data_IF_659180417897
#
_entry.id   IF_659180417897
#
_cell.length_a   1.000
_cell.length_b   1.000
_cell.length_c   1.000
_cell.angle_alpha   90.00
_cell.angle_beta   90.00
_cell.angle_gamma   90.00
#
_symmetry.space_group_name_H-M   'P 1'
#
loop_
_entity.id
_entity.type
_entity.pdbx_description
1 polymer ?
#
# COMPACT_ATOMS: atom_id res chain seq x y z
N UNK A 1 -46.23 18.75 4.75
CA UNK A 1 -47.17 19.41 3.51
C UNK A 1 -46.78 20.78 2.78
N UNK A 2 -45.89 20.78 1.88
CA UNK A 2 -45.10 21.47 1.31
C UNK A 2 -44.44 22.50 1.83
N UNK A 3 -43.43 23.52 1.11
CA UNK A 3 -42.36 23.06 0.23
C UNK A 3 -41.54 23.73 0.48
N UNK A 4 -40.62 23.10 -0.39
CA UNK A 4 -38.68 23.84 -0.74
C UNK A 4 -38.95 25.05 -2.15
N UNK A 5 -37.68 25.54 -2.23
CA UNK A 5 -37.49 26.25 -3.16
C UNK A 5 -37.69 28.11 -3.25
N UNK A 6 -36.96 28.69 -3.82
CA UNK A 6 -35.59 29.00 -4.11
C UNK A 6 -34.74 30.31 -4.66
N UNK A 7 -33.52 30.23 -5.05
CA UNK A 7 -32.97 30.94 -6.02
C UNK A 7 -32.88 32.87 -6.16
N UNK A 8 -31.89 33.31 -6.19
CA UNK A 8 -31.10 34.03 -6.72
C UNK A 8 -31.69 35.25 -7.18
N UNK A 9 -31.17 36.47 -6.95
CA UNK A 9 -30.57 37.27 -7.89
C UNK A 9 -29.77 38.81 -7.47
N UNK A 10 -28.60 39.17 -8.42
CA UNK A 10 -28.53 40.56 -8.78
C UNK A 10 -26.42 40.52 -8.71
N UNK A 11 -26.57 41.17 -9.76
CA UNK A 11 -24.98 41.99 -10.48
C UNK A 11 -24.82 43.12 -9.70
N UNK A 12 -23.52 43.68 -9.65
CA UNK A 12 -23.00 44.81 -9.85
C UNK A 12 -21.49 45.53 -10.41
N UNK A 13 -21.89 46.18 -11.80
CA UNK A 13 -21.18 46.62 -12.53
C UNK A 13 -20.06 48.07 -12.56
N UNK A 14 -19.29 48.42 -13.10
CA UNK A 14 -18.39 49.20 -13.16
C UNK A 14 -16.79 49.57 -14.24
N UNK A 15 -16.58 50.10 -14.67
CA UNK A 15 -16.43 50.20 -16.31
C UNK A 15 -15.13 50.58 -17.53
N UNK A 16 -15.24 50.21 -18.19
CA UNK A 16 -14.75 50.39 -19.79
C UNK A 16 -13.28 51.62 -19.84
N UNK A 17 -12.53 51.49 -20.72
CA UNK A 17 -11.57 52.05 -21.81
C UNK A 17 -11.43 51.71 -22.52
N UNK A 18 -12.01 52.86 -24.10
CA UNK A 18 -11.65 53.00 -25.15
C UNK A 18 -11.27 52.27 -26.39
N UNK A 19 -12.09 52.54 -27.10
CA UNK A 19 -11.75 52.38 -28.80
C UNK A 19 -10.17 52.40 -29.01
N UNK A 20 -10.02 52.19 -30.84
CA UNK A 20 -10.84 52.00 -31.51
C UNK A 20 -10.32 51.40 -33.04
N UNK A 21 -11.07 51.51 -34.03
CA UNK A 21 -10.61 50.77 -35.69
C UNK A 21 -9.95 49.16 -35.75
N UNK A 22 -9.77 48.72 -36.99
CA UNK A 22 -10.25 48.82 -38.07
C UNK A 22 -10.99 47.08 -38.45
N UNK A 23 -11.90 47.27 -39.25
CA UNK A 23 -12.37 45.69 -39.86
C UNK A 23 -11.49 45.33 -41.32
N UNK A 24 -11.53 43.96 -41.76
CA UNK A 24 -11.88 43.44 -43.17
C UNK A 24 -11.58 41.75 -43.89
N UNK A 25 -12.59 41.35 -44.22
CA UNK A 25 -12.51 39.64 -45.25
C UNK A 25 -11.62 38.82 -44.68
N UNK A 26 -11.73 37.35 -44.44
CA UNK A 26 -12.98 36.93 -44.49
C UNK A 26 -12.78 35.50 -44.15
N UNK A 27 -13.91 34.31 -43.82
CA UNK A 27 -14.59 33.93 -44.86
C UNK A 27 -15.65 32.70 -44.05
N UNK A 28 -16.61 31.85 -44.77
CA UNK A 28 -17.34 30.48 -44.36
C UNK A 28 -16.67 29.45 -44.30
N UNK A 29 -17.22 28.72 -43.40
CA UNK A 29 -18.12 28.04 -43.63
C UNK A 29 -19.31 27.55 -42.10
N UNK A 30 -20.62 26.89 -42.41
CA UNK A 30 -21.73 27.18 -41.80
C UNK A 30 -22.17 25.50 -41.55
N UNK A 31 -22.53 25.01 -40.34
CA UNK A 31 -24.17 24.28 -39.86
C UNK A 31 -24.05 23.01 -38.73
N UNK A 32 -24.83 23.58 -37.55
CA UNK A 32 -26.13 23.85 -37.44
C UNK A 32 -27.04 22.14 -37.72
N UNK A 33 -27.51 21.77 -36.79
CA UNK A 33 -28.45 21.93 -36.88
C UNK A 33 -28.87 21.59 -35.05
N UNK A 34 -30.37 21.68 -34.31
CA UNK A 34 -30.61 21.40 -33.47
C UNK A 34 -32.29 21.49 -33.73
N UNK A 35 -33.45 20.52 -34.03
CA UNK A 35 -34.61 20.44 -34.15
C UNK A 35 -35.28 19.48 -33.01
N UNK A 36 -36.17 18.98 -32.60
CA UNK A 36 -36.65 20.19 -31.91
C UNK A 36 -38.36 19.25 -31.33
N UNK A 37 -38.56 19.43 -29.66
CA UNK A 37 -40.01 19.50 -29.22
C UNK A 37 -40.69 17.76 -28.66
N UNK A 38 -41.07 17.54 -28.12
CA UNK A 38 -42.34 16.71 -28.01
C UNK A 38 -42.21 16.01 -26.24
N UNK A 39 -43.69 16.85 -25.74
CA UNK A 39 -43.64 16.85 -24.23
C UNK A 39 -44.56 15.57 -24.09
N UNK A 40 -45.09 15.40 -22.67
CA UNK A 40 -46.04 14.70 -21.93
C UNK A 40 -46.31 13.10 -21.77
N UNK A 41 -46.41 12.49 -21.16
CA UNK A 41 -45.51 12.07 -19.92
C UNK A 41 -45.49 9.88 -19.86
N UNK A 42 -44.61 9.70 -19.60
CA UNK A 42 -44.18 8.03 -19.60
C UNK A 42 -43.37 7.55 -18.20
N UNK A 43 -44.11 6.83 -17.61
CA UNK A 43 -43.47 6.33 -16.38
C UNK A 43 -41.60 5.96 -16.10
N UNK A 44 -41.79 6.41 -15.00
CA UNK A 44 -40.25 6.52 -14.60
C UNK A 44 -39.92 4.72 -13.89
N UNK A 45 -39.02 3.88 -14.84
CA UNK A 45 -38.68 2.70 -14.22
C UNK A 45 -38.39 2.45 -13.08
N UNK A 46 -38.77 2.06 -11.74
CA UNK A 46 -38.48 2.01 -10.52
C UNK A 46 -36.92 0.63 -10.87
N UNK A 47 -35.92 0.50 -9.88
CA UNK A 47 -35.67 -0.03 -9.67
C UNK A 47 -34.18 -0.62 -10.81
N UNK A 48 -33.05 0.21 -10.62
CA UNK A 48 -31.69 -0.53 -10.81
C UNK A 48 -31.16 -1.07 -9.59
N UNK A 49 -31.80 -2.94 -9.84
CA UNK A 49 -30.91 -3.74 -8.91
C UNK A 49 -29.64 -3.45 -9.28
N UNK A 50 -28.76 -3.74 -7.99
CA UNK A 50 -27.23 -3.63 -8.22
C UNK A 50 -26.62 -4.81 -8.86
N UNK A 51 -26.18 -4.91 -10.25
CA UNK A 51 -25.80 -6.26 -10.68
C UNK A 51 -24.47 -7.49 -9.58
N UNK A 52 -25.48 -7.72 -8.83
CA UNK A 52 -24.49 -8.68 -7.97
C UNK A 52 -24.09 -9.49 -8.75
N UNK A 53 -22.75 -9.13 -9.61
CA UNK A 53 -21.47 -10.55 -10.23
C UNK A 53 -21.47 -11.77 -9.60
N UNK A 54 -22.34 -12.59 -9.33
CA UNK A 54 -21.77 -13.51 -8.50
C UNK A 54 -20.61 -14.66 -9.38
N UNK A 55 -19.23 -14.26 -8.20
CA UNK A 55 -18.42 -15.03 -8.33
C UNK A 55 -18.46 -16.13 -9.04
N UNK A 56 -17.18 -16.68 -9.62
CA UNK A 56 -17.52 -18.17 -9.94
C UNK A 56 -16.36 -18.74 -9.54
N UNK A 57 -15.90 -18.07 -8.58
CA UNK A 57 -14.42 -18.65 -8.17
C UNK A 57 -14.71 -19.31 -6.18
N UNK A 58 -14.13 -20.27 -6.04
CA UNK A 58 -14.54 -20.52 -4.78
C UNK A 58 -13.96 -19.66 -3.83
N UNK A 59 -14.54 -19.29 -2.57
CA UNK A 59 -13.71 -18.66 -1.48
C UNK A 59 -12.68 -19.79 -1.09
N UNK A 60 -11.76 -19.58 -1.11
CA UNK A 60 -10.41 -19.62 -0.90
C UNK A 60 -10.07 -19.70 1.01
N UNK A 61 -10.63 -18.86 1.63
CA UNK A 61 -10.42 -18.71 3.02
C UNK A 61 -11.83 -19.66 3.84
N UNK A 62 -10.78 -20.12 4.95
CA UNK A 62 -11.66 -21.05 5.88
C UNK A 62 -11.53 -20.12 7.32
N UNK A 63 -12.40 -19.76 7.47
CA UNK A 63 -12.58 -19.26 8.94
C UNK A 63 -13.15 -19.55 10.06
N UNK A 64 -12.76 -19.25 11.18
CA UNK A 64 -12.85 -20.30 13.10
C UNK A 64 -13.09 -19.02 13.90
N UNK A 65 -14.36 -18.97 14.21
CA UNK A 65 -14.33 -17.63 15.10
C UNK A 65 -14.45 -17.84 16.97
N UNK A 66 -13.34 -17.29 17.40
CA UNK A 66 -13.42 -17.70 18.87
C UNK A 66 -14.21 -16.33 19.47
N UNK A 67 -15.76 -16.70 20.05
CA UNK A 67 -16.62 -15.72 20.89
C UNK A 67 -15.88 -15.31 22.30
N UNK A 68 -15.44 -14.27 22.89
CA UNK A 68 -15.23 -13.98 24.27
C UNK A 68 -16.39 -12.96 24.23
N UNK A 69 -16.88 -12.26 23.90
CA UNK A 69 -18.32 -11.05 23.70
C UNK A 69 -19.20 -11.85 22.51
N UNK A 70 -20.07 -12.80 23.52
CA UNK A 70 -21.38 -13.21 22.26
C UNK A 70 -22.34 -12.50 22.20
N UNK A 71 -22.38 -11.34 22.70
CA UNK A 71 -23.60 -10.13 22.65
C UNK A 71 -22.88 -9.27 21.24
N UNK A 72 -21.75 -9.61 20.76
CA UNK A 72 -20.79 -8.55 19.88
C UNK A 72 -21.59 -9.19 18.19
N UNK A 73 -22.22 -8.40 17.59
CA UNK A 73 -22.51 -9.09 16.06
C UNK A 73 -21.67 -9.28 15.16
N UNK A 74 -20.13 -9.03 15.33
CA UNK A 74 -19.04 -9.66 15.16
C UNK A 74 -19.03 -10.86 15.13
N UNK A 75 -19.58 -11.59 16.23
CA UNK A 75 -19.84 -12.95 16.47
C UNK A 75 -20.51 -13.98 15.31
N UNK A 76 -21.39 -13.32 15.13
CA UNK A 76 -22.43 -13.82 13.68
C UNK A 76 -22.08 -13.46 12.21
N UNK A 77 -21.31 -12.44 12.27
CA UNK A 77 -21.07 -11.87 10.79
C UNK A 77 -20.46 -12.90 9.65
N UNK A 78 -20.66 -14.09 9.99
CA UNK A 78 -19.91 -15.23 9.18
C UNK A 78 -20.12 -14.44 7.66
N UNK A 79 -20.87 -14.03 6.83
CA UNK A 79 -21.31 -13.84 5.49
C UNK A 79 -20.01 -12.68 5.40
N UNK A 80 -19.90 -11.62 6.45
CA UNK A 80 -18.96 -11.00 6.16
C UNK A 80 -17.51 -11.31 5.59
N UNK A 81 -17.26 -12.08 6.60
CA UNK A 81 -15.63 -13.09 6.43
C UNK A 81 -15.89 -13.19 5.08
N UNK A 82 -16.63 -14.08 5.15
CA UNK A 82 -16.63 -14.63 3.78
C UNK A 82 -16.44 -13.62 2.57
N UNK A 83 -17.50 -12.89 2.92
CA UNK A 83 -17.21 -11.86 1.25
C UNK A 83 -16.19 -11.51 1.43
N UNK A 84 -15.26 -10.95 2.44
CA UNK A 84 -13.68 -10.47 2.32
C UNK A 84 -13.07 -11.64 1.92
N UNK A 85 -13.09 -12.72 2.26
CA UNK A 85 -12.06 -13.94 1.79
C UNK A 85 -12.52 -14.14 0.09
N UNK A 86 -13.61 -14.18 -0.35
CA UNK A 86 -13.84 -14.08 -1.38
C UNK A 86 -13.35 -12.97 -2.56
N UNK A 87 -13.48 -11.58 -2.08
CA UNK A 87 -12.74 -10.95 -2.78
C UNK A 87 -11.43 -10.85 -2.79
N UNK A 88 -10.64 -11.58 -2.06
CA UNK A 88 -9.43 -11.83 -2.40
C UNK A 88 -9.01 -12.86 -3.28
N UNK A 89 -10.09 -14.01 -2.87
CA UNK A 89 -9.84 -15.08 -3.61
C UNK A 89 -10.11 -14.57 -5.19
N UNK A 90 -11.38 -13.85 -5.63
CA UNK A 90 -11.14 -13.16 -7.04
C UNK A 90 -10.38 -11.93 -7.25
N UNK A 91 -9.36 -11.78 -6.44
CA UNK A 91 -8.22 -10.98 -7.21
C UNK A 91 -6.96 -11.62 -7.60
N UNK A 92 -6.95 -12.92 -6.47
CA UNK A 92 -5.67 -13.99 -6.42
C UNK A 92 -6.17 -15.29 -7.16
N UNK A 93 -4.88 -15.60 -7.54
CA UNK A 93 -4.72 -17.49 -7.73
C UNK A 93 -4.33 -17.93 -6.69
N UNK A 94 -5.11 -18.75 -5.90
CA UNK A 94 -4.63 -18.84 -4.29
C UNK A 94 -4.66 -20.73 -4.90
N UNK A 95 -3.49 -20.93 -4.29
CA UNK A 95 -3.52 -23.07 -4.87
C UNK A 95 -4.00 -23.66 -3.55
N UNK A 96 -3.71 -23.29 -2.53
CA UNK A 96 -3.56 -23.52 -1.00
C UNK A 96 -4.72 -22.90 0.09
N UNK A 97 -5.68 -23.16 0.48
CA UNK A 97 -6.65 -22.81 1.49
C UNK A 97 -6.07 -21.82 2.54
N UNK A 98 -5.92 -20.44 2.68
CA UNK A 98 -5.52 -20.11 3.80
C UNK A 98 -6.54 -20.33 5.33
N UNK A 99 -6.32 -20.72 6.41
CA UNK A 99 -7.04 -20.81 7.43
C UNK A 99 -6.86 -19.30 8.26
N UNK A 100 -7.89 -18.87 8.93
CA UNK A 100 -8.10 -17.92 9.54
C UNK A 100 -8.83 -17.66 10.83
N UNK A 101 -8.09 -17.84 11.66
CA UNK A 101 -8.50 -17.71 13.30
C UNK A 101 -8.58 -16.39 14.02
N UNK A 102 -10.06 -15.86 14.18
CA UNK A 102 -10.33 -14.75 14.51
C UNK A 102 -10.94 -15.18 15.45
N UNK A 103 -10.22 -13.68 16.83
CA UNK A 103 -11.12 -13.50 18.08
C UNK A 103 -12.04 -12.56 18.41
N UNK A 104 -12.96 -12.81 18.46
CA UNK A 104 -13.99 -11.65 18.83
C UNK A 104 -13.95 -11.38 21.03
N UNK A 105 -13.57 -10.09 20.78
CA UNK A 105 -13.26 -9.83 22.44
C UNK A 105 -13.62 -8.14 22.82
N UNK A 106 -14.08 -8.15 23.85
CA UNK A 106 -14.16 -6.54 24.23
C UNK A 106 -12.44 -5.90 24.73
N UNK A 107 -11.91 -4.95 24.33
CA UNK A 107 -10.85 -4.62 24.13
C UNK A 107 -10.80 -2.81 25.14
N UNK A 108 -10.35 -2.46 25.57
CA UNK A 108 -10.15 -1.04 26.22
C UNK A 108 -9.86 0.03 25.36
N UNK A 109 -8.33 -0.96 24.08
CA UNK A 109 -7.56 0.09 22.87
C UNK A 109 -8.06 0.75 22.15
N UNK A 110 -8.05 1.73 21.38
CA UNK A 110 -8.75 2.13 20.34
C UNK A 110 -8.50 1.70 18.61
N UNK A 111 -8.21 0.50 18.62
CA UNK A 111 -8.15 -0.18 17.32
C UNK A 111 -9.65 -1.07 17.12
N UNK A 112 -9.95 -1.25 15.84
CA UNK A 112 -11.36 -1.72 15.71
C UNK A 112 -11.25 -3.39 15.14
N UNK A 113 -10.09 -3.44 14.69
CA UNK A 113 -9.11 -4.80 14.42
C UNK A 113 -7.75 -4.62 14.42
N UNK A 114 -7.32 -5.57 14.97
CA UNK A 114 -5.17 -6.24 15.09
C UNK A 114 -5.37 -7.61 14.35
N UNK A 115 -4.66 -7.32 13.28
CA UNK A 115 -3.88 -8.74 12.43
C UNK A 115 -2.69 -9.09 12.96
N UNK A 116 -1.98 -10.16 12.54
CA UNK A 116 -0.83 -11.00 12.48
C UNK A 116 -0.79 -11.82 11.60
N UNK A 117 0.34 -12.14 10.53
CA UNK A 117 0.10 -13.45 10.32
C UNK A 117 0.67 -14.24 11.20
N UNK A 118 0.84 -15.87 11.12
CA UNK A 118 1.84 -16.86 11.03
C UNK A 118 3.16 -17.04 9.70
N UNK A 119 4.16 -16.88 10.60
CA UNK A 119 5.34 -16.57 9.88
C UNK A 119 6.42 -17.83 10.09
N UNK A 120 7.10 -18.34 9.05
CA UNK A 120 7.96 -18.97 8.79
C UNK A 120 9.13 -18.32 7.79
N UNK A 121 10.33 -18.48 8.89
CA UNK A 121 11.77 -18.47 8.05
C UNK A 121 12.16 -19.10 6.91
N UNK A 122 12.10 -18.64 5.78
CA UNK A 122 13.31 -18.97 4.81
C UNK A 122 14.29 -18.39 4.20
N UNK A 123 15.14 -19.40 4.24
CA UNK A 123 16.95 -19.29 4.28
C UNK A 123 17.28 -19.04 3.01
N UNK A 124 17.14 -17.51 2.09
CA UNK A 124 17.08 -17.45 0.84
C UNK A 124 18.47 -16.55 0.15
N UNK A 125 19.14 -15.81 1.48
CA UNK A 125 20.50 -15.37 1.85
C UNK A 125 20.81 -14.94 3.17
N UNK A 126 21.47 -14.60 3.28
CA UNK A 126 22.33 -13.97 5.14
C UNK A 126 21.45 -13.47 6.01
N UNK A 127 20.06 -13.17 5.74
CA UNK A 127 19.04 -12.08 6.79
C UNK A 127 18.18 -13.23 7.13
N UNK A 128 17.48 -13.14 8.57
CA UNK A 128 16.51 -13.68 8.93
C UNK A 128 15.19 -13.46 8.21
N UNK A 129 15.11 -13.79 7.19
CA UNK A 129 13.64 -13.36 6.36
C UNK A 129 12.29 -14.17 6.60
N UNK A 130 11.73 -13.12 7.39
CA UNK A 130 10.11 -14.25 7.60
C UNK A 130 9.14 -13.90 6.38
N UNK A 131 8.50 -14.71 5.63
CA UNK A 131 7.56 -14.93 4.81
C UNK A 131 6.10 -15.76 5.71
N UNK A 132 4.91 -14.90 5.59
CA UNK A 132 3.88 -15.36 6.17
C UNK A 132 3.14 -17.18 5.52
N UNK A 133 2.85 -17.58 6.54
CA UNK A 133 2.46 -19.00 6.21
C UNK A 133 1.31 -19.16 4.68
N UNK A 134 0.26 -18.24 5.07
CA UNK A 134 -0.68 -17.98 3.61
C UNK A 134 0.14 -17.63 2.43
N UNK A 135 1.41 -16.98 2.54
CA UNK A 135 2.00 -16.71 1.12
C UNK A 135 2.65 -18.03 1.30
N UNK A 136 3.56 -18.54 1.50
CA UNK A 136 4.53 -19.57 1.43
C UNK A 136 3.66 -20.98 0.90
N UNK A 137 2.56 -21.18 1.40
CA UNK A 137 1.64 -22.35 0.76
C UNK A 137 1.27 -21.91 -0.69
N UNK A 138 1.56 -20.60 -1.10
CA UNK A 138 1.11 -20.64 -2.37
C UNK A 138 2.06 -20.84 -3.51
N UNK A 139 3.72 -20.40 -3.16
CA UNK A 139 4.54 -19.79 -3.76
C UNK A 139 5.21 -21.23 -3.61
N UNK A 140 5.68 -22.17 -2.42
CA UNK A 140 6.55 -23.48 -2.55
C UNK A 140 5.56 -24.51 -2.61
N UNK A 141 5.63 -25.57 -3.78
CA UNK A 141 5.04 -26.97 -3.32
C UNK A 141 5.51 -27.99 -2.86
N UNK A 142 4.35 -28.22 -1.94
CA UNK A 142 4.73 -29.39 -0.82
C UNK A 142 5.30 -28.84 0.30
N UNK A 143 4.75 -27.32 0.46
CA UNK A 143 5.23 -27.15 1.90
C UNK A 143 3.67 -27.35 2.62
N UNK A 144 4.16 -28.12 3.92
CA UNK A 144 3.28 -28.16 5.24
C UNK A 144 2.35 -27.64 5.42
N UNK A 145 1.01 -27.58 5.14
CA UNK A 145 -0.21 -27.25 5.79
C UNK A 145 -0.70 -27.61 7.00
N UNK A 146 -0.22 -26.99 7.96
CA UNK A 146 -0.08 -26.84 9.48
C UNK A 146 -0.38 -26.24 10.13
N UNK A 147 -1.95 -25.83 10.93
CA UNK A 147 -1.83 -24.67 11.75
C UNK A 147 -2.55 -23.40 10.90
N UNK A 148 -3.28 -22.82 11.78
CA UNK A 148 -3.62 -21.15 10.93
C UNK A 148 -2.33 -20.24 10.27
N UNK A 149 -3.18 -19.34 9.36
CA UNK A 149 -1.84 -18.53 8.94
C UNK A 149 -2.53 -17.17 9.26
N UNK A 150 -3.50 -16.61 9.50
CA UNK A 150 -3.88 -14.93 10.03
C UNK A 150 -4.48 -15.65 11.23
N UNK A 151 -4.51 -14.50 12.67
CA UNK A 151 -4.68 -14.19 13.26
C UNK A 151 -5.43 -12.66 13.42
N UNK A 152 -6.77 -12.89 13.49
CA UNK A 152 -7.59 -11.14 13.99
C UNK A 152 -7.78 -11.33 14.85
N UNK A 153 -8.06 -10.20 16.19
CA UNK A 153 -8.46 -9.95 17.02
C UNK A 153 -9.17 -8.70 16.51
N UNK A 154 -10.93 -8.82 16.71
CA UNK A 154 -11.77 -8.09 16.58
C UNK A 154 -12.11 -7.57 17.76
N UNK A 155 -12.58 -6.09 17.95
CA UNK A 155 -12.63 -5.52 19.22
C UNK A 155 -14.00 -5.27 19.16
N UNK A 156 -14.53 -5.52 19.91
CA UNK A 156 -16.30 -5.50 20.61
C UNK A 156 -16.36 -4.44 20.90
N UNK A 157 -15.90 -3.91 21.68
CA UNK A 157 -16.01 -2.17 22.01
C UNK A 157 -16.49 -1.28 21.32
N UNK A 158 -16.14 -1.76 19.86
CA UNK A 158 -16.20 -1.22 18.75
C UNK A 158 -17.59 -1.07 18.01
N UNK A 159 -18.38 -2.16 18.54
CA UNK A 159 -19.52 -2.04 17.54
C UNK A 159 -20.70 -1.04 17.65
N UNK A 160 -21.09 -0.10 18.53
CA UNK A 160 -21.62 0.76 18.28
C UNK A 160 -21.20 2.14 17.40
N UNK A 161 -20.09 1.75 17.25
CA UNK A 161 -19.20 2.88 15.73
C UNK A 161 -19.06 1.89 14.79
N UNK A 162 -19.99 0.54 14.64
CA UNK A 162 -19.29 -0.10 13.60
C UNK A 162 -20.50 -0.50 12.98
N UNK A 163 -20.78 -0.21 11.45
CA UNK A 163 -21.72 -0.85 10.06
C UNK A 163 -21.69 -2.48 10.12
N UNK A 164 -22.79 -3.19 9.86
CA UNK A 164 -22.57 -4.48 9.84
C UNK A 164 -23.41 -4.64 8.35
N UNK A 165 -22.99 -5.60 7.47
CA UNK A 165 -23.86 -5.45 6.06
C UNK A 165 -24.94 -6.00 6.27
N UNK A 166 -26.28 -5.75 6.00
CA UNK A 166 -27.50 -5.98 5.86
C UNK A 166 -28.53 -5.60 6.99
N UNK A 167 -27.42 -5.16 8.27
CA UNK A 167 -28.32 -4.34 9.19
C UNK A 167 -29.32 -3.10 8.98
N UNK A 168 -29.35 -2.33 7.81
CA UNK A 168 -29.70 -1.15 7.50
C UNK A 168 -29.08 -0.31 5.97
N UNK A 169 -29.16 0.88 6.17
CA UNK A 169 -28.17 1.85 6.01
C UNK A 169 -27.14 2.63 7.21
N UNK A 170 -25.68 2.65 6.75
CA UNK A 170 -24.80 2.65 7.24
C UNK A 170 -24.84 4.60 7.58
N UNK A 171 -25.10 4.86 9.01
CA UNK A 171 -24.70 5.74 9.75
C UNK A 171 -23.74 6.50 9.55
N UNK A 172 -23.81 8.20 9.99
CA UNK A 172 -22.65 8.84 9.93
C UNK A 172 -21.25 8.63 10.59
N UNK A 173 -21.54 8.22 11.90
CA UNK A 173 -20.11 7.93 12.49
C UNK A 173 -19.64 6.29 12.03
N UNK A 174 -20.10 5.40 11.76
CA UNK A 174 -20.00 4.34 11.59
C UNK A 174 -19.30 3.84 10.62
N UNK A 175 -17.86 2.79 11.01
CA UNK A 175 -17.00 2.18 10.07
C UNK A 175 -17.72 1.38 9.07
N UNK A 176 -17.12 0.60 8.31
CA UNK A 176 -17.85 -0.48 7.71
C UNK A 176 -17.34 -1.69 7.86
N UNK A 177 -18.01 -2.61 8.49
CA UNK A 177 -17.04 -4.07 8.94
C UNK A 177 -16.89 -5.05 7.76
N UNK A 178 -17.30 -4.66 6.58
CA UNK A 178 -16.89 -5.55 5.25
C UNK A 178 -14.71 -5.07 4.90
N UNK A 179 -14.91 -3.63 5.04
CA UNK A 179 -14.05 -2.86 4.65
C UNK A 179 -12.99 -3.21 5.84
N UNK A 180 -13.58 -3.12 7.26
CA UNK A 180 -12.30 -3.17 8.65
C UNK A 180 -11.75 -5.19 8.30
N UNK A 181 -12.83 -6.19 7.83
CA UNK A 181 -12.21 -7.64 7.65
C UNK A 181 -11.27 -7.28 6.49
N UNK A 182 -11.50 -7.22 5.30
CA UNK A 182 -10.65 -6.68 3.99
C UNK A 182 -9.64 -6.20 4.22
N UNK A 183 -9.44 -5.02 4.87
CA UNK A 183 -8.27 -4.67 5.59
C UNK A 183 -7.04 -5.30 6.09
N UNK A 184 -7.85 -5.60 7.31
CA UNK A 184 -7.14 -6.82 8.26
C UNK A 184 -6.69 -8.31 7.51
N UNK A 185 -7.26 -8.26 6.52
CA UNK A 185 -6.82 -9.76 5.58
C UNK A 185 -5.60 -9.94 4.96
N UNK A 186 -5.75 -8.14 4.97
CA UNK A 186 -4.44 -8.16 3.58
C UNK A 186 -2.57 -7.67 4.63
N UNK A 187 -2.86 -7.46 5.91
CA UNK A 187 -1.85 -7.21 6.97
C UNK A 187 -1.80 -9.21 7.27
N UNK A 188 -2.72 -10.10 7.39
CA UNK A 188 -2.23 -10.92 7.64
C UNK A 188 -1.96 -11.88 6.14
N UNK A 189 -2.10 -11.36 4.91
CA UNK A 189 -1.40 -11.74 3.62
C UNK A 189 0.31 -11.13 3.86
N UNK A 190 0.77 -10.32 4.42
CA UNK A 190 1.88 -9.92 4.80
C UNK A 190 2.54 -8.41 4.69
N UNK A 191 1.02 -7.80 4.92
CA UNK A 191 1.57 -6.62 4.53
C UNK A 191 1.53 -5.82 5.87
N UNK A 192 2.98 -6.25 6.68
CA UNK A 192 3.32 -6.22 7.84
C UNK A 192 5.23 -4.91 8.04
N UNK A 193 5.20 -4.59 8.93
CA UNK A 193 6.61 -4.20 9.17
C UNK A 193 6.82 -5.01 10.02
N UNK A 194 8.79 -5.00 10.43
CA UNK A 194 8.94 -5.06 11.58
C UNK A 194 10.08 -4.31 12.22
N UNK A 195 9.82 -3.07 11.32
CA UNK A 195 10.43 -1.60 12.33
C UNK A 195 9.56 -1.58 12.94
N UNK A 196 10.04 -1.15 14.53
CA UNK A 196 9.24 -0.82 15.58
C UNK A 196 10.07 -0.18 16.28
N UNK A 197 8.86 1.36 17.38
CA UNK A 197 9.73 1.71 18.65
C UNK A 197 9.59 1.59 19.68
N UNK A 198 10.35 0.79 20.16
CA UNK A 198 10.45 0.34 21.70
C UNK A 198 11.01 1.15 23.02
N UNK A 199 11.93 2.02 22.66
CA UNK A 199 12.35 3.52 23.49
C UNK A 199 13.03 4.45 22.97
N UNK A 200 13.06 5.71 22.82
CA UNK A 200 13.70 6.22 22.51
C UNK A 200 13.38 7.12 21.30
N UNK A 201 14.46 7.90 20.57
CA UNK A 201 14.13 8.43 19.29
C UNK A 201 15.14 7.43 18.52
N UNK A 202 14.93 6.11 18.70
CA UNK A 202 15.12 5.29 17.39
C UNK A 202 14.14 4.18 16.91
N UNK A 203 14.37 4.13 15.78
CA UNK A 203 13.35 2.85 15.62
C UNK A 203 14.45 1.67 14.87
N UNK A 204 13.85 0.13 15.39
CA UNK A 204 14.69 -0.87 15.55
C UNK A 204 13.99 -1.89 14.59
N UNK A 205 14.61 -2.53 13.58
CA UNK A 205 13.91 -4.17 13.56
C UNK A 205 13.52 -4.84 14.13
N UNK A 206 12.50 -5.87 14.76
CA UNK A 206 12.85 -6.98 15.48
C UNK A 206 13.58 -7.94 15.27
N UNK A 207 14.01 -8.79 16.27
CA UNK A 207 14.67 -9.51 16.33
C UNK A 207 14.24 -10.99 17.38
N UNK A 208 15.31 -11.70 16.95
CA UNK A 208 15.24 -13.33 17.74
C UNK A 208 16.18 -13.01 18.73
N UNK A 209 16.24 -13.38 20.14
CA UNK A 209 16.81 -13.64 21.67
C UNK A 209 16.21 -14.81 22.00
N UNK A 210 16.67 -15.47 23.11
CA UNK A 210 16.63 -16.26 24.21
C UNK A 210 16.36 -15.10 25.33
N UNK A 211 15.66 -15.31 26.60
CA UNK A 211 15.76 -13.95 27.88
C UNK A 211 15.88 -15.33 28.93
N UNK A 212 16.85 -15.17 29.48
CA UNK A 212 16.93 -16.42 30.84
C UNK A 212 16.60 -15.50 32.16
N UNK A 213 16.32 -16.30 33.14
CA UNK A 213 15.39 -15.78 34.46
C UNK A 213 16.04 -14.93 35.12
N UNK A 214 17.16 -14.01 34.46
CA UNK A 214 17.90 -12.98 35.55
C UNK A 214 18.01 -12.05 34.44
N UNK A 215 17.17 -11.99 33.49
CA UNK A 215 17.02 -11.14 32.64
C UNK A 215 17.72 -10.93 31.15
N UNK A 216 18.80 -12.01 30.95
CA UNK A 216 19.88 -11.93 29.94
C UNK A 216 19.39 -12.11 28.72
N UNK A 217 19.86 -11.53 27.96
CA UNK A 217 19.38 -11.53 26.29
C UNK A 217 20.65 -12.11 25.68
N UNK A 218 19.92 -13.27 25.14
CA UNK A 218 20.83 -13.70 23.94
C UNK A 218 20.23 -13.62 22.64
N UNK A 219 20.89 -12.29 21.70
CA UNK A 219 20.66 -11.93 20.56
C UNK A 219 21.26 -13.21 19.61
N UNK A 220 19.90 -13.16 18.69
CA UNK A 220 20.24 -14.49 17.22
C UNK A 220 20.66 -13.56 16.15
N UNK A 221 19.62 -12.79 15.85
CA UNK A 221 19.96 -12.20 14.64
C UNK A 221 18.27 -11.15 14.16
N UNK A 222 18.74 -9.77 13.97
CA UNK A 222 17.55 -8.74 13.37
C UNK A 222 16.92 -9.51 11.71
N UNK A 223 15.56 -9.37 12.48
CA UNK A 223 14.84 -9.76 11.44
C UNK A 223 14.34 -9.04 9.67
N UNK A 224 13.24 -9.66 9.10
CA UNK A 224 12.94 -8.55 7.82
C UNK A 224 11.82 -9.57 7.47
N UNK A 225 10.75 -8.86 7.58
CA UNK A 225 9.66 -9.77 6.34
C UNK A 225 9.58 -9.72 5.04
N UNK A 226 8.97 -10.26 4.09
CA UNK A 226 9.16 -10.27 2.89
C UNK A 226 8.72 -8.86 2.43
N UNK A 227 7.69 -8.05 3.07
CA UNK A 227 7.43 -6.69 3.06
C UNK A 227 8.46 -5.72 2.88
N UNK A 228 9.70 -5.87 4.15
CA UNK A 228 10.58 -5.14 4.63
C UNK A 228 11.80 -5.20 3.21
N UNK A 229 11.86 -6.46 2.34
CA UNK A 229 12.88 -6.48 1.57
C UNK A 229 12.21 -5.98 0.84
N UNK A 230 11.10 -5.21 0.44
CA UNK A 230 11.11 -4.86 -0.87
C UNK A 230 10.48 -2.79 -0.32
N UNK A 231 10.28 -2.62 1.18
CA UNK A 231 10.57 -1.48 1.55
C UNK A 231 11.97 -0.26 1.63
N UNK A 232 11.70 0.90 0.63
CA UNK A 232 12.36 2.15 0.77
C UNK A 232 12.68 3.05 1.58
N UNK A 233 13.78 3.84 1.69
CA UNK A 233 13.64 5.14 1.92
C UNK A 233 14.15 6.00 1.22
N UNK A 234 13.94 7.45 0.93
CA UNK A 234 14.12 8.14 0.53
C UNK A 234 14.72 9.43 1.38
N UNK A 235 16.52 9.55 1.48
CA UNK A 235 16.56 10.10 2.16
C UNK A 235 17.13 11.94 1.73
N UNK A 236 17.15 12.83 2.48
CA UNK A 236 17.60 14.10 1.87
C UNK A 236 19.19 14.27 1.10
N UNK A 237 18.75 14.90 -0.03
CA UNK A 237 20.19 14.79 -0.83
C UNK A 237 20.73 13.10 -1.29
N UNK A 238 20.36 12.18 -1.14
CA UNK A 238 20.53 11.65 -1.42
C UNK A 238 19.57 10.41 -1.88
N UNK A 239 19.77 9.28 -2.91
CA UNK A 239 19.35 8.78 -4.27
C UNK A 239 18.02 7.67 -2.75
N UNK A 240 17.37 6.85 -3.82
CA UNK A 240 16.31 5.69 -3.03
C UNK A 240 17.16 4.37 -2.19
N UNK A 241 16.96 4.37 -1.15
CA UNK A 241 18.11 3.38 -0.57
C UNK A 241 16.80 2.20 -0.25
N UNK A 242 17.30 0.83 -0.05
CA UNK A 242 16.82 -0.39 0.27
C UNK A 242 16.86 -0.45 1.75
N UNK A 243 16.13 -0.84 2.84
CA UNK A 243 16.26 -0.82 3.92
C UNK A 243 16.46 -1.97 4.47
N UNK A 244 17.00 -3.39 3.51
CA UNK A 244 18.28 -4.50 3.90
C UNK A 244 19.25 -4.27 4.40
N UNK A 245 20.15 -3.24 3.63
CA UNK A 245 21.33 -3.25 4.18
C UNK A 245 21.33 -2.46 5.87
N UNK A 246 20.30 -1.88 6.19
CA UNK A 246 20.26 -1.32 7.63
C UNK A 246 20.22 -2.64 8.40
N UNK A 247 19.31 -3.48 8.03
CA UNK A 247 19.65 -4.85 8.72
C UNK A 247 20.65 -5.46 9.24
N UNK A 248 21.17 -5.47 7.89
CA UNK A 248 22.62 -6.09 7.64
C UNK A 248 23.81 -5.40 8.56
N UNK A 249 24.08 -4.18 8.52
CA UNK A 249 24.52 -3.45 9.38
C UNK A 249 24.47 -3.90 11.25
N UNK A 250 22.74 -3.52 11.24
CA UNK A 250 22.50 -3.72 12.94
C UNK A 250 22.67 -4.97 13.12
N UNK A 251 22.55 -5.95 12.38
CA UNK A 251 23.10 -7.55 12.92
C UNK A 251 24.78 -7.38 13.27
N UNK A 252 25.53 -6.68 12.31
CA UNK A 252 26.85 -6.23 12.26
C UNK A 252 27.22 -5.75 13.93
N UNK A 253 26.59 -4.98 14.37
CA UNK A 253 26.71 -4.06 15.20
C UNK A 253 26.39 -4.94 16.47
N UNK A 254 24.68 -5.32 16.57
CA UNK A 254 24.36 -6.51 17.65
C UNK A 254 25.75 -7.46 17.75
N UNK A 255 26.60 -8.08 16.79
CA UNK A 255 27.26 -9.13 16.79
C UNK A 255 26.97 -10.34 16.35
N UNK A 256 27.93 -11.08 16.51
CA UNK A 256 27.42 -13.20 16.55
C UNK A 256 26.15 -13.27 17.06
N UNK A 257 25.80 -14.28 16.56
CA UNK A 257 24.83 -15.13 17.14
C UNK A 257 24.95 -15.42 18.37
N UNK A 258 24.30 -15.84 19.26
CA UNK A 258 24.46 -16.50 20.56
C UNK A 258 25.49 -15.40 21.40
N UNK A 259 25.42 -14.16 21.35
CA UNK A 259 26.01 -13.01 22.11
C UNK A 259 25.13 -12.51 23.14
N UNK A 260 25.64 -12.49 24.38
CA UNK A 260 24.94 -12.29 25.67
C UNK A 260 25.11 -10.36 25.62
N UNK A 261 24.13 -10.07 26.42
CA UNK A 261 23.57 -8.71 27.19
C UNK A 261 22.74 -9.04 28.37
N UNK A 262 23.30 -8.29 29.48
CA UNK A 262 22.72 -8.39 30.73
C UNK A 262 21.85 -8.15 30.85
N UNK A 263 20.66 -7.29 30.07
CA UNK A 263 19.36 -7.02 29.62
C UNK A 263 18.93 -6.20 28.58
N UNK A 264 17.81 -6.06 28.35
CA UNK A 264 17.35 -5.29 26.68
C UNK A 264 17.66 -3.81 26.66
N UNK A 265 17.86 -3.29 28.11
CA UNK A 265 18.79 -1.77 27.78
C UNK A 265 20.03 -2.17 27.33
N UNK A 266 20.79 -2.90 28.15
CA UNK A 266 22.49 -2.94 27.53
C UNK A 266 22.40 -3.40 25.96
N UNK A 267 21.48 -3.97 25.64
CA UNK A 267 21.14 -4.75 24.07
C UNK A 267 20.84 -3.19 22.79
N UNK A 268 20.23 -2.99 23.54
CA UNK A 268 20.00 -1.93 22.68
C UNK A 268 21.28 -0.40 22.55
N UNK A 269 21.61 0.13 24.18
CA UNK A 269 22.60 0.96 23.84
C UNK A 269 23.89 0.14 23.75
N UNK A 270 24.16 -0.94 23.56
CA UNK A 270 25.70 -1.43 22.95
C UNK A 270 25.64 -1.11 21.05
N UNK A 271 24.01 -1.56 20.92
CA UNK A 271 23.71 -1.46 19.23
C UNK A 271 23.94 0.37 18.78
N UNK A 272 23.28 0.38 19.75
CA UNK A 272 23.14 2.39 19.93
C UNK A 272 25.24 3.00 19.59
N UNK A 273 25.54 2.50 20.38
CA UNK A 273 27.39 2.53 20.77
C UNK A 273 28.15 2.22 19.64
N UNK A 274 27.41 0.87 19.36
CA UNK A 274 28.44 0.55 18.03
C UNK A 274 27.90 1.28 16.70
N UNK A 275 27.10 1.80 16.69
CA UNK A 275 26.56 2.94 15.70
C UNK A 275 27.29 4.28 15.55
N UNK A 276 27.04 4.55 16.87
CA UNK A 276 28.15 6.06 17.45
C UNK A 276 29.45 5.74 16.66
N UNK A 277 30.31 4.86 17.32
CA UNK A 277 31.97 4.47 16.88
C UNK A 277 31.93 4.80 15.74
N UNK A 278 30.98 3.75 14.80
CA UNK A 278 31.43 4.06 13.71
C UNK A 278 30.64 5.02 12.82
N UNK A 279 30.39 6.10 13.42
CA UNK A 279 29.68 7.39 12.43
C UNK A 279 28.47 6.80 11.35
N UNK A 280 27.32 6.63 12.25
CA UNK A 280 26.36 5.53 11.81
C UNK A 280 24.88 6.02 12.59
N UNK A 281 23.58 6.12 12.13
CA UNK A 281 22.64 6.16 12.80
C UNK A 281 21.51 6.01 12.10
N UNK A 282 21.63 4.31 12.13
CA UNK A 282 20.62 4.08 11.12
C UNK A 282 19.12 3.79 11.59
N UNK A 283 18.76 3.65 13.07
CA UNK A 283 18.21 4.02 13.72
C UNK A 283 17.25 4.50 13.83
N UNK A 284 18.17 5.78 14.37
CA UNK A 284 17.52 7.50 14.23
C UNK A 284 17.00 8.12 12.84
N UNK A 285 17.72 7.45 11.80
CA UNK A 285 17.44 7.90 10.78
C UNK A 285 16.33 7.17 10.22
N UNK A 286 16.22 5.90 10.67
CA UNK A 286 14.68 5.33 10.39
C UNK A 286 13.72 6.04 11.09
N UNK A 287 13.44 6.25 11.92
CA UNK A 287 12.57 6.94 12.94
C UNK A 287 12.16 7.90 11.92
N UNK A 288 13.21 9.11 11.52
CA UNK A 288 13.02 10.25 11.14
C UNK A 288 12.78 9.84 9.54
N UNK A 289 12.59 9.02 8.76
CA UNK A 289 12.37 8.91 7.79
C UNK A 289 10.64 7.64 7.80
N UNK A 290 9.96 7.31 9.35
CA UNK A 290 9.01 6.96 9.68
C UNK A 290 7.87 8.00 9.87
N UNK A 291 8.58 9.36 10.38
CA UNK A 291 7.69 10.09 10.92
C UNK A 291 8.08 12.06 9.96
N UNK A 292 8.34 11.68 8.94
CA UNK A 292 8.02 12.79 7.90
C UNK A 292 7.32 12.06 6.49
N UNK A 293 6.71 12.93 5.73
CA UNK A 293 5.70 12.45 5.08
C UNK A 293 6.44 12.34 3.55
N UNK A 294 5.75 11.18 3.41
CA UNK A 294 6.55 10.14 2.03
C UNK A 294 8.07 9.92 1.64
N UNK A 295 8.29 9.84 2.82
CA UNK A 295 9.74 9.24 3.25
C UNK A 295 10.53 8.25 2.95
N UNK A 296 9.07 7.35 3.15
CA UNK A 296 9.29 5.70 2.81
C UNK A 296 7.97 5.36 1.92
N UNK A 297 8.50 4.52 1.45
CA UNK A 297 7.74 3.61 0.32
C UNK A 297 8.00 2.12 -0.01
N UNK A 298 7.31 1.13 -0.50
CA UNK A 298 7.51 0.18 -0.92
C UNK A 298 7.41 -0.17 -2.32
N UNK A 299 8.65 -0.37 -2.87
CA UNK A 299 8.89 -0.69 -4.00
C UNK A 299 8.78 -1.72 -4.74
N UNK A 300 7.77 -1.57 -5.54
CA UNK A 300 6.89 -2.70 -6.24
C UNK A 300 7.85 -3.16 -7.43
N UNK A 301 7.79 -4.60 -8.08
CA UNK A 301 8.28 -4.81 -9.09
C UNK A 301 7.60 -4.82 -10.56
N UNK A 302 6.52 -3.71 -10.83
CA UNK A 302 5.67 -3.83 -11.87
C UNK A 302 6.36 -2.34 -12.91
N UNK A 303 7.08 -1.27 -12.66
CA UNK A 303 8.22 -0.62 -13.47
C UNK A 303 7.08 0.92 -12.84
N UNK A 304 5.91 0.89 -11.82
CA UNK A 304 5.47 1.93 -11.81
C UNK A 304 6.36 3.12 -10.43
N UNK A 305 5.44 3.71 -10.02
CA UNK A 305 6.68 4.56 -9.31
C UNK A 305 5.94 4.33 -8.02
N UNK A 306 7.14 4.29 -6.66
CA UNK A 306 7.25 3.71 -5.15
C UNK A 306 5.94 4.08 -4.65
N UNK A 307 4.95 2.96 -4.22
CA UNK A 307 3.31 3.03 -3.30
C UNK A 307 3.99 3.94 -1.82
N UNK A 308 3.30 4.63 -2.09
CA UNK A 308 4.05 6.33 -0.48
C UNK A 308 3.00 5.44 0.71
N UNK A 309 4.10 5.45 2.02
CA UNK A 309 3.68 4.77 2.78
C UNK A 309 3.16 5.48 4.06
N UNK A 310 2.53 5.37 5.02
CA UNK A 310 2.15 6.29 6.31
C UNK A 310 3.00 6.75 6.72
N UNK A 311 3.61 8.15 6.77
CA UNK A 311 4.78 8.12 7.40
C UNK A 311 4.28 10.30 8.03
N UNK A 312 3.12 10.48 7.77
CA UNK A 312 3.00 11.71 8.44
C UNK A 312 2.78 11.65 10.04
N UNK A 313 2.13 11.04 11.14
CA UNK A 313 2.09 10.84 12.46
C UNK A 313 4.03 10.68 12.76
N UNK A 314 3.58 12.07 13.79
CA UNK A 314 4.73 12.46 14.12
C UNK A 314 4.70 13.01 16.28
N UNK A 315 4.93 12.16 17.06
CA UNK A 315 5.50 10.81 17.44
C UNK A 315 5.10 9.46 16.12
N UNK A 316 6.00 8.76 15.95
CA UNK A 316 5.83 7.34 15.68
C UNK A 316 4.25 7.05 16.31
N UNK A 317 3.45 6.51 15.47
CA UNK A 317 2.22 5.40 15.93
C UNK A 317 2.47 3.68 15.40
N UNK A 318 2.97 3.02 16.50
CA UNK A 318 3.18 1.68 16.38
C UNK A 318 1.61 1.05 15.80
N UNK A 319 1.63 0.28 14.76
CA UNK A 319 0.55 0.02 14.60
C UNK A 319 0.07 0.65 13.23
N UNK A 320 0.34 2.01 12.79
CA UNK A 320 0.16 2.74 11.88
C UNK A 320 0.97 3.25 11.03
N UNK A 321 2.12 3.95 11.74
CA UNK A 321 3.48 4.57 10.29
C UNK A 321 4.06 3.10 9.92
N UNK A 322 4.40 3.54 8.60
CA UNK A 322 4.97 2.41 7.66
C UNK A 322 3.83 1.13 7.34
N UNK A 323 3.04 0.36 7.89
CA UNK A 323 2.44 -0.39 8.08
C UNK A 323 0.82 0.18 7.12
N UNK A 324 0.86 1.11 6.55
CA UNK A 324 -0.02 1.75 5.84
C UNK A 324 0.10 2.75 4.76
N UNK A 325 -0.86 2.40 3.95
CA UNK A 325 -0.82 3.37 2.43
C UNK A 325 -0.87 4.89 2.78
N UNK A 326 -0.18 5.70 2.55
CA UNK A 326 -0.19 7.34 2.85
C UNK A 326 -1.72 7.92 2.76
N UNK A 327 -1.88 8.48 3.90
CA UNK A 327 -3.97 8.67 3.81
C UNK A 327 -4.55 9.79 3.29
N UNK A 328 -3.15 10.76 2.99
CA UNK A 328 -3.88 12.16 2.08
C UNK A 328 -3.27 11.41 0.63
N UNK A 329 -2.86 11.03 0.24
CA UNK A 329 -2.41 10.40 -1.00
C UNK A 329 -3.65 9.29 -1.85
N UNK A 330 -4.24 8.32 -0.58
CA UNK A 330 -5.12 7.55 -1.16
C UNK A 330 -6.73 7.26 -0.62
N UNK A 331 -6.44 8.14 0.15
CA UNK A 331 -7.68 7.91 0.70
C UNK A 331 -9.21 8.73 -0.10
N UNK A 332 -9.15 8.75 -1.15
CA UNK A 332 -9.80 9.25 -2.46
C UNK A 332 -9.99 8.66 -3.93
N UNK A 333 -8.97 7.26 -4.02
CA UNK A 333 -8.54 6.81 -4.99
C UNK A 333 -9.15 4.91 -4.65
N UNK A 334 -8.70 4.71 -5.81
CA UNK A 334 -8.88 2.85 -6.00
C UNK A 334 -7.95 2.38 -4.85
N UNK A 335 -7.47 2.45 -4.13
CA UNK A 335 -6.29 2.00 -3.24
C UNK A 335 -6.42 2.75 -1.51
N UNK A 336 -7.93 3.06 -1.77
CA UNK A 336 -8.47 3.75 -0.12
C UNK A 336 -7.91 2.59 1.02
N UNK A 337 -8.35 1.06 0.66
CA UNK A 337 -8.87 0.60 1.80
C UNK A 337 -7.41 0.11 2.94
N UNK A 338 -6.31 0.29 2.50
CA UNK A 338 -5.17 0.42 3.13
C UNK A 338 -4.24 1.90 3.75
N UNK A 339 -5.10 2.84 4.31
CA UNK A 339 -5.01 3.85 4.76
C UNK A 339 -5.33 3.66 6.26
N UNK A 340 -4.74 4.23 7.34
CA UNK A 340 -4.89 3.68 8.54
C UNK A 340 -5.82 4.00 9.06
N UNK A 341 -7.14 5.11 8.44
CA UNK A 341 -7.88 5.52 9.17
C UNK A 341 -9.43 5.44 8.17
N UNK A 342 -10.10 4.60 7.91
CA UNK A 342 -11.22 4.75 7.24
C UNK A 342 -12.16 5.40 7.16
N UNK A 343 -12.83 5.56 6.06
CA UNK A 343 -14.28 6.87 5.94
C UNK A 343 -15.42 6.28 6.74
N UNK A 344 -15.65 6.92 7.68
CA UNK A 344 -17.36 6.33 8.63
C UNK A 344 -18.27 7.29 7.67
N UNK A 345 -19.44 6.76 7.71
CA UNK A 345 -20.90 7.13 6.83
C UNK A 345 -20.83 6.93 5.30
N UNK A 346 -19.73 5.34 5.27
CA UNK A 346 -20.25 4.99 3.62
C UNK A 346 -19.45 3.70 3.96
N UNK A 347 -20.18 2.93 3.02
CA UNK A 347 -19.99 1.38 2.99
C UNK A 347 -18.45 1.00 1.96
N UNK A 348 -18.10 0.08 1.58
CA UNK A 348 -17.07 -1.00 0.99
C UNK A 348 -17.72 -0.27 -0.50
N UNK A 349 -18.90 -0.81 -0.91
CA UNK A 349 -19.42 -0.64 -2.13
C UNK A 349 -19.74 1.22 -2.73
N UNK A 350 -20.22 1.90 -1.51
CA UNK A 350 -19.88 2.98 -1.72
C UNK A 350 -18.67 4.02 -1.93
N UNK A 351 -17.50 3.27 -1.91
CA UNK A 351 -16.19 3.89 -2.09
C UNK A 351 -15.99 3.24 -3.34
N UNK A 352 -16.04 1.89 -3.41
CA UNK A 352 -15.97 1.30 -4.94
C UNK A 352 -16.48 2.25 -5.89
N UNK A 353 -17.67 2.36 -5.94
CA UNK A 353 -18.30 2.97 -6.47
C UNK A 353 -18.10 4.24 -6.88
N UNK A 354 -17.53 5.58 -5.97
CA UNK A 354 -17.29 6.96 -6.02
C UNK A 354 -15.52 6.79 -6.47
N UNK A 355 -15.09 6.15 -6.09
CA UNK A 355 -13.34 6.16 -6.55
C UNK A 355 -12.80 4.70 -7.73
N UNK A 356 -13.58 3.78 -7.87
CA UNK A 356 -13.57 3.35 -9.22
C UNK A 356 -12.72 2.02 -8.37
N UNK A 357 -12.17 0.88 -9.08
CA UNK A 357 -11.66 -0.10 -8.58
C UNK A 357 -12.45 -1.38 -8.62
N UNK A 358 -13.71 -1.29 -10.47
CA UNK A 358 -13.77 -2.71 -10.40
C UNK A 358 -12.99 -3.46 -11.31
N UNK A 359 -12.75 -4.45 -11.37
CA UNK A 359 -13.42 -6.02 -9.97
C UNK A 359 -12.68 -5.91 -9.15
N UNK A 360 -11.86 -4.74 -8.74
CA UNK A 360 -10.95 -4.71 -7.32
C UNK A 360 -11.30 -5.47 -6.48
N UNK A 361 -12.78 -4.17 -6.29
CA UNK A 361 -13.50 -4.92 -5.00
C UNK A 361 -12.86 -4.32 -3.70
N UNK A 362 -11.82 -2.89 -4.10
CA UNK A 362 -11.07 -2.55 -2.63
C UNK A 362 -9.85 -3.18 -2.74
N UNK A 363 -9.42 -3.62 -3.32
CA UNK A 363 -8.37 -3.96 -3.70
C UNK A 363 -7.43 -3.21 -4.92
N UNK A 364 -7.58 -2.17 -4.77
CA UNK A 364 -6.68 -1.46 -5.83
C UNK A 364 -5.47 -1.73 -6.45
N UNK A 365 -5.20 -0.68 -7.51
CA UNK A 365 -3.74 -1.57 -8.29
C UNK A 365 -2.35 -1.51 -7.49
N UNK A 366 -2.40 -0.91 -6.67
CA UNK A 366 -0.96 -0.25 -6.03
C UNK A 366 -1.13 -1.46 -5.01
N UNK A 367 -1.92 -1.75 -4.10
CA UNK A 367 -1.96 -3.12 -3.18
C UNK A 367 -2.26 -4.49 -4.24
N UNK A 368 -3.00 -4.59 -5.05
CA UNK A 368 -2.70 -5.44 -6.25
C UNK A 368 -1.12 -6.28 -6.72
N UNK A 369 -0.17 -4.83 -6.73
CA UNK A 369 0.68 -4.90 -7.42
C UNK A 369 1.81 -4.86 -6.31
N UNK A 370 1.48 -4.82 -4.86
CA UNK A 370 2.16 -4.75 -3.80
C UNK A 370 2.33 -6.58 -3.31
N UNK A 371 0.89 -7.20 -2.90
CA UNK A 371 0.87 -8.47 -3.01
C UNK A 371 1.72 -9.40 -4.22
N UNK A 372 1.38 -8.91 -5.76
CA UNK A 372 2.45 -9.62 -6.55
C UNK A 372 3.86 -9.36 -6.55
N UNK A 373 4.10 -8.33 -5.99
CA UNK A 373 5.51 -8.09 -5.76
C UNK A 373 5.70 -9.04 -4.53
N UNK A 374 5.64 -9.29 -3.59
CA UNK A 374 5.48 -10.33 -2.09
C UNK A 374 5.62 -11.74 -2.33
N UNK A 375 5.24 -12.09 -4.11
CA UNK A 375 4.69 -13.39 -4.42
C UNK A 375 3.23 -13.67 -4.74
N UNK A 376 2.65 -13.32 -4.61
CA UNK A 376 0.77 -13.86 -5.07
C UNK A 376 0.70 -13.79 -6.09
N UNK A 377 0.35 -14.64 -6.82
CA UNK A 377 -0.19 -14.75 -8.14
C UNK A 377 -1.33 -13.94 -8.62
N UNK A 378 -1.58 -12.98 -9.92
CA UNK A 378 -2.84 -11.77 -9.19
C UNK A 378 -3.54 -12.44 -10.63
N UNK A 379 -5.20 -12.82 -10.14
CA UNK A 379 -6.04 -13.35 -11.20
C UNK A 379 -6.32 -11.62 -12.51
N UNK A 380 -6.43 -12.47 -13.71
CA UNK A 380 -6.84 -11.72 -14.73
C UNK A 380 -8.17 -11.68 -15.09
N UNK A 381 -8.83 -10.58 -14.76
CA UNK A 381 -10.34 -10.52 -14.67
C UNK A 381 -10.61 -11.44 -15.82
N UNK A 382 -11.95 -11.93 -15.82
CA UNK A 382 -12.58 -12.68 -16.77
C UNK A 382 -11.71 -13.84 -17.44
N UNK A 383 -10.40 -14.50 -16.71
CA UNK A 383 -10.05 -15.90 -16.90
C UNK A 383 -11.14 -17.04 -15.99
N UNK A 384 -11.13 -18.06 -16.42
CA UNK A 384 -11.96 -19.62 -16.01
C UNK A 384 -11.55 -19.31 -14.98
N UNK A 385 -11.97 -20.15 -13.58
CA UNK A 385 -11.77 -20.49 -12.67
C UNK A 385 -10.49 -21.45 -12.58
N UNK A 386 -9.11 -22.04 -12.22
CA UNK A 386 -8.43 -22.64 -12.63
C UNK A 386 -8.89 -24.22 -11.95
N UNK A 387 -9.10 -24.44 -13.63
CA UNK A 387 -9.09 -26.45 -12.87
C UNK A 387 -8.37 -27.15 -12.48
N UNK A 388 -7.80 -27.76 -11.13
CA UNK A 388 -7.05 -28.67 -10.52
C UNK A 388 -7.01 -29.77 -11.21
N UNK A 389 -6.14 -29.58 -13.02
CA UNK A 389 -6.00 -30.72 -13.46
C UNK A 389 -4.25 -30.39 -14.20
N UNK A 390 -3.24 -30.38 -13.93
CA UNK A 390 -2.65 -31.26 -14.24
C UNK A 390 -1.30 -31.72 -13.57
N UNK A 391 -0.74 -33.07 -13.37
CA UNK A 391 0.31 -33.95 -13.49
C UNK A 391 0.96 -33.43 -13.91
N UNK A 392 2.25 -32.90 -13.61
CA UNK A 392 3.33 -32.21 -14.40
C UNK A 392 4.31 -34.13 -14.70
N UNK A 393 4.00 -34.22 -15.86
CA UNK A 393 4.97 -35.56 -16.14
C UNK A 393 5.88 -34.97 -16.51
N UNK A 394 6.83 -35.82 -15.33
CA UNK A 394 8.47 -35.42 -15.65
C UNK A 394 8.92 -35.95 -17.53
N UNK A 395 9.07 -34.69 -18.18
CA UNK A 395 9.76 -35.31 -19.23
C UNK A 395 11.35 -34.41 -19.35
N UNK A 396 12.41 -35.42 -19.37
CA UNK A 396 13.85 -34.87 -19.27
C UNK A 396 13.59 -34.43 -20.51
N UNK A 397 13.86 -32.96 -20.87
CA UNK A 397 14.16 -32.48 -22.32
C UNK A 397 15.33 -31.63 -21.51
N UNK A 398 16.71 -31.76 -21.90
CA UNK A 398 18.37 -31.17 -21.74
C UNK A 398 18.44 -29.73 -22.92
N UNK A 399 17.61 -28.61 -22.53
CA UNK A 399 17.66 -27.55 -23.28
C UNK A 399 18.69 -26.21 -22.37
N UNK A 400 19.27 -25.40 -22.73
CA UNK A 400 20.32 -24.58 -22.33
C UNK A 400 19.86 -23.66 -22.78
N UNK A 401 19.38 -22.75 -21.20
CA UNK A 401 19.62 -21.11 -21.14
C UNK A 401 20.56 -20.43 -21.36
N UNK A 402 20.61 -19.84 -22.37
CA UNK A 402 22.83 -19.15 -22.81
C UNK A 402 22.72 -18.21 -21.62
N UNK A 403 22.16 -17.53 -21.24
CA UNK A 403 22.66 -16.17 -20.62
C UNK A 403 23.43 -16.93 -19.21
N UNK A 404 24.82 -16.16 -18.75
CA UNK A 404 25.71 -17.11 -17.64
C UNK A 404 25.37 -15.28 -16.44
N UNK A 405 25.34 -15.46 -15.14
CA UNK A 405 25.39 -14.70 -14.29
C UNK A 405 26.79 -13.61 -13.92
N UNK A 406 27.15 -13.39 -15.38
CA UNK A 406 28.60 -12.05 -15.55
C UNK A 406 28.15 -11.19 -15.90
N UNK A 407 27.03 -10.95 -16.70
CA UNK A 407 26.46 -10.06 -17.90
C UNK A 407 25.80 -8.59 -16.96
N UNK A 408 24.97 -8.92 -15.97
CA UNK A 408 24.32 -7.88 -15.16
C UNK A 408 25.21 -6.69 -14.94
N UNK A 409 26.35 -6.33 -15.00
CA UNK A 409 26.74 -4.97 -14.90
C UNK A 409 27.26 -3.99 -16.06
N UNK A 410 26.99 -2.92 -16.42
CA UNK A 410 27.11 -1.52 -16.77
C UNK A 410 26.14 -1.20 -17.76
N UNK A 411 24.88 -0.73 -17.76
CA UNK A 411 23.65 -0.10 -18.57
C UNK A 411 22.86 1.16 -18.49
N UNK A 412 23.36 1.57 -17.20
CA UNK A 412 22.25 3.04 -16.62
C UNK A 412 23.38 4.23 -15.94
N UNK A 413 24.78 4.45 -16.86
CA UNK A 413 24.63 5.86 -17.15
C UNK A 413 25.40 6.40 -18.55
N UNK A 414 25.26 7.67 -19.22
CA UNK A 414 25.86 8.19 -20.36
C UNK A 414 27.52 8.64 -19.41
N UNK A 415 28.10 8.01 -20.30
CA UNK A 415 29.51 8.29 -19.97
C UNK A 415 29.44 9.59 -21.01
N UNK A 416 30.44 11.48 -20.68
CA UNK A 416 31.02 12.25 -21.57
C UNK A 416 29.81 13.22 -21.73
N UNK A 417 29.33 13.83 -20.27
CA UNK A 417 29.48 15.47 -19.73
C UNK A 417 30.39 15.57 -18.93
N UNK A 418 31.48 16.70 -19.43
CA UNK A 418 32.11 17.68 -19.15
C UNK A 418 31.54 18.67 -19.00
N UNK A 419 30.91 19.35 -17.88
CA UNK A 419 30.13 20.85 -17.82
C UNK A 419 30.78 21.66 -16.81
N UNK A 420 31.54 22.57 -17.11
CA UNK A 420 32.19 23.54 -15.64
C UNK A 420 30.89 24.45 -15.70
N UNK A 421 30.78 24.92 -14.03
CA UNK A 421 29.38 25.62 -13.21
C UNK A 421 28.96 25.08 -12.54
N UNK A 422 29.34 24.73 -11.52
CA UNK A 422 28.22 24.18 -10.50
C UNK A 422 27.49 24.38 -9.81
N UNK A 423 27.45 26.08 -10.40
CA UNK A 423 26.75 27.26 -9.68
C UNK A 423 25.13 27.42 -10.01
N UNK A 424 24.94 26.52 -11.42
CA UNK A 424 23.06 26.34 -11.73
C UNK A 424 23.08 25.63 -11.24
N UNK A 425 23.65 24.07 -10.72
CA UNK A 425 22.93 22.87 -10.33
C UNK A 425 22.51 22.98 -8.89
N UNK A 426 23.30 23.81 -7.94
CA UNK A 426 22.80 23.78 -6.31
C UNK A 426 21.50 24.90 -6.91
N UNK A 427 21.23 25.57 -7.19
CA UNK A 427 20.23 26.55 -7.81
C UNK A 427 18.67 25.52 -8.22
N UNK A 428 19.28 24.07 -8.63
CA UNK A 428 18.10 23.27 -9.06
C UNK A 428 18.06 22.14 -7.87
N UNK A 429 18.77 22.07 -6.81
CA UNK A 429 19.14 21.05 -5.91
C UNK A 429 18.11 21.71 -4.63
N UNK A 430 19.01 23.31 -4.40
CA UNK A 430 18.09 23.66 -3.54
C UNK A 430 17.05 24.21 -3.62
N UNK A 431 15.69 23.33 -3.22
CA UNK A 431 14.71 23.83 -3.81
C UNK A 431 13.58 25.00 -2.46
N UNK A 432 14.55 26.65 -3.02
CA UNK A 432 14.33 27.61 -2.44
C UNK A 432 13.17 28.26 -3.13
N UNK A 433 11.93 27.95 -3.19
CA UNK A 433 10.86 28.57 -3.23
C UNK A 433 10.82 29.95 -2.94
N UNK A 434 10.76 30.67 -3.28
CA UNK A 434 10.77 31.82 -2.85
C UNK A 434 8.69 31.94 -2.92
N UNK A 435 7.86 32.78 -1.95
CA UNK A 435 6.60 32.40 -1.79
C UNK A 435 5.45 32.39 -2.45
N UNK A 436 5.50 32.30 -4.27
CA UNK A 436 4.92 32.84 -4.97
C UNK A 436 4.46 32.31 -6.01
N UNK A 437 5.33 30.77 -6.16
CA UNK A 437 5.03 29.62 -7.51
C UNK A 437 3.95 28.69 -7.05
N UNK A 438 3.06 28.25 -7.26
CA UNK A 438 1.85 27.33 -7.39
C UNK A 438 2.56 25.85 -7.76
N UNK A 439 1.98 25.26 -7.03
CA UNK A 439 2.71 23.55 -7.25
C UNK A 439 1.92 23.14 -9.09
N UNK A 440 1.54 23.90 -9.50
CA UNK A 440 0.82 23.52 -10.79
C UNK A 440 1.58 24.11 -11.60
N UNK A 441 2.64 25.25 -11.64
CA UNK A 441 3.29 25.52 -12.43
C UNK A 441 4.43 24.51 -12.19
N UNK A 442 5.36 24.21 -11.45
CA UNK A 442 6.38 23.44 -10.76
C UNK A 442 6.39 22.00 -12.04
N UNK A 443 4.75 21.68 -12.21
CA UNK A 443 5.09 20.62 -12.67
C UNK A 443 4.69 20.76 -14.27
N UNK A 444 3.99 22.45 -14.37
CA UNK A 444 4.39 22.57 -16.26
C UNK A 444 5.90 22.79 -16.18
N UNK A 445 6.55 23.75 -15.35
CA UNK A 445 7.66 23.55 -15.89
C UNK A 445 8.77 22.54 -16.11
N UNK A 446 8.46 21.22 -15.46
CA UNK A 446 9.12 20.09 -15.33
C UNK A 446 8.58 19.20 -16.83
N UNK A 447 6.76 19.25 -17.02
CA UNK A 447 6.67 18.62 -17.90
C UNK A 447 7.45 19.02 -19.52
N UNK A 448 7.45 20.64 -19.74
CA UNK A 448 8.02 21.55 -20.96
C UNK A 448 9.58 21.03 -20.86
N UNK A 449 10.20 20.85 -20.03
CA UNK A 449 11.69 20.04 -19.96
C UNK A 449 11.62 18.98 -20.15
N UNK A 450 10.71 17.89 -19.89
CA UNK A 450 10.88 16.56 -20.33
C UNK A 450 10.36 16.42 -21.65
N UNK A 451 10.08 17.38 -22.23
CA UNK A 451 9.18 17.66 -23.77
C UNK A 451 10.73 17.92 -24.39
N UNK A 452 11.02 18.75 -24.27
CA UNK A 452 12.49 19.26 -24.75
C UNK A 452 13.89 18.24 -25.14
N UNK A 453 13.55 17.37 -23.48
CA UNK A 453 14.76 16.08 -23.66
C UNK A 453 14.17 15.41 -24.98
N UNK A 454 12.97 14.96 -24.50
CA UNK A 454 12.40 14.50 -26.08
C UNK A 454 12.14 14.64 -26.61
N UNK A 455 12.22 15.74 -27.84
CA UNK A 455 12.37 16.31 -29.09
C UNK A 455 14.06 16.27 -29.20
N UNK A 456 14.87 16.89 -28.21
CA UNK A 456 16.43 16.53 -28.72
C UNK A 456 16.74 15.11 -28.74
N UNK A 457 15.82 13.97 -28.39
CA UNK A 457 16.24 12.86 -29.20
C UNK A 457 15.78 11.98 -30.19
N UNK A 458 14.62 12.60 -30.36
CA UNK A 458 14.22 12.62 -31.56
C UNK A 458 14.79 13.59 -32.90
N UNK A 459 15.24 14.37 -32.67
CA UNK A 459 15.96 14.99 -33.92
C UNK A 459 17.40 14.70 -34.00
N UNK A 460 17.80 13.54 -32.91
CA UNK A 460 19.43 12.81 -33.29
C UNK A 460 18.92 11.76 -33.79
N UNK A 461 17.50 10.88 -33.45
CA UNK A 461 17.26 10.26 -34.18
C UNK A 461 16.74 9.79 -35.78
N UNK A 462 17.32 11.27 -36.55
CA UNK A 462 17.23 11.24 -38.12
C UNK A 462 17.88 11.94 -38.66
N UNK A 463 19.34 11.57 -37.97
CA UNK A 463 21.00 12.12 -38.57
C UNK A 463 21.74 10.93 -38.47
N UNK A 464 20.79 9.59 -38.28
CA UNK A 464 21.72 8.11 -38.41
C UNK A 464 20.45 7.26 -38.74
#
# INVERSE_FOLDING_TARGET
MEDIISRLYQCISIPTIYTLLNPILTTFFILFYCLNWGDHPGKVPNGATPSTVLSQNPNMFDFHITCNDNASPACSAMDTYNRAGQIISDNLILNTKIIVEITVERRPETFWGATYPAKVFNNLDDIRRYFPTALIKQVQPGFPPTGTDIFITINSSRDPDTYYPGTGQIQANQHDFLELVLHELQHGLGFETVWYQLQGNDLFPDFDYTLDNNGVVTFQSFKENIFDYFLVVHPIGRGVERTTPYVQALNTMAGPFGKTYNNMGDFYNGVIQQQQQQGKSYTKSMLSMATLPYRMSFMANDGNDPIALETTYNPFKLGSSISHFAKDVYSTTSDFLLISESQAGKTLEDKVAAYGNDPGEGMGPDLRSLLATMGYELRIPGSPPVKSSNKITTNNSTDKSPYSTKELRWEIWPRGITISDAIEIEKLWCGLLFQEDSITDYYSKIKRYNDNVNLRKASRKRIY
#
